data_IF_160616432757
#
_entry.id   IF_160616432757
#
_cell.length_a   1.000
_cell.length_b   1.000
_cell.length_c   1.000
_cell.angle_alpha   90.00
_cell.angle_beta   90.00
_cell.angle_gamma   90.00
#
_symmetry.space_group_name_H-M   'P 1'
#
loop_
_entity.id
_entity.type
_entity.pdbx_description
1 polymer ?
#
# COMPACT_ATOMS: atom_id res chain seq x y z
N UNK A 1 -17.63 10.95 -16.96
CA UNK A 1 -17.72 12.01 -16.79
C UNK A 1 -16.39 12.18 -15.48
N UNK A 2 -15.90 12.47 -15.26
CA UNK A 2 -14.39 12.98 -14.41
C UNK A 2 -14.69 13.14 -12.84
N UNK A 3 -14.97 12.14 -12.17
CA UNK A 3 -14.65 12.71 -10.59
C UNK A 3 -13.34 13.11 -10.19
N UNK A 4 -13.97 14.26 -9.86
CA UNK A 4 -12.69 14.85 -9.36
C UNK A 4 -12.22 14.29 -7.59
N UNK A 5 -11.22 13.67 -7.90
CA UNK A 5 -10.52 13.18 -6.80
C UNK A 5 -10.59 14.24 -5.51
N UNK A 6 -10.48 14.33 -4.23
CA UNK A 6 -10.12 14.96 -3.21
C UNK A 6 -8.95 14.93 -3.03
N UNK A 7 -8.10 16.49 -2.54
CA UNK A 7 -7.41 16.22 -2.07
C UNK A 7 -6.66 15.22 -1.31
N UNK A 8 -7.74 14.84 -0.12
CA UNK A 8 -7.55 13.67 1.04
C UNK A 8 -7.08 12.52 0.05
N UNK A 9 -7.82 12.34 -0.63
CA UNK A 9 -7.83 10.94 -1.43
C UNK A 9 -6.39 10.56 -2.31
N UNK A 10 -6.02 11.84 -3.11
CA UNK A 10 -4.62 11.62 -3.37
C UNK A 10 -3.51 11.67 -2.47
N UNK A 11 -3.95 11.96 -1.62
CA UNK A 11 -2.61 11.90 0.05
C UNK A 11 -2.22 10.67 0.58
N UNK A 12 -3.87 9.91 0.47
CA UNK A 12 -3.69 8.96 1.03
C UNK A 12 -2.88 7.75 0.31
N UNK A 13 -2.95 7.98 -1.03
CA UNK A 13 -2.40 7.45 -2.02
C UNK A 13 -0.65 7.48 -1.64
N UNK A 14 -0.47 8.96 -1.50
CA UNK A 14 1.06 8.87 -1.09
C UNK A 14 1.54 8.67 0.39
N UNK A 15 0.79 8.32 1.24
CA UNK A 15 0.79 8.20 2.39
C UNK A 15 0.92 6.43 2.68
N UNK A 16 0.44 5.88 1.55
CA UNK A 16 0.72 4.49 1.59
C UNK A 16 1.89 3.85 0.33
N UNK A 17 1.98 4.89 -0.27
CA UNK A 17 3.30 4.73 -0.90
C UNK A 17 4.42 5.10 0.13
N UNK A 18 4.52 5.18 1.42
CA UNK A 18 5.66 5.75 2.47
C UNK A 18 5.89 6.77 2.58
N UNK A 19 5.68 7.64 1.76
CA UNK A 19 6.00 9.42 1.54
C UNK A 19 5.51 9.89 2.91
N UNK A 20 5.95 10.52 4.19
CA UNK A 20 5.87 10.90 5.07
C UNK A 20 5.05 12.29 5.26
N UNK A 21 4.16 12.33 6.41
CA UNK A 21 3.50 13.24 6.28
C UNK A 21 3.65 14.50 6.35
N UNK A 22 5.04 14.83 6.20
CA UNK A 22 5.58 16.32 6.13
C UNK A 22 5.57 16.66 4.88
N UNK A 23 6.00 15.57 3.70
CA UNK A 23 6.02 15.51 2.87
C UNK A 23 5.12 15.81 1.87
N UNK A 24 4.15 15.10 2.66
CA UNK A 24 2.00 15.06 1.79
C UNK A 24 1.94 16.32 2.11
N UNK A 25 2.17 17.02 3.33
CA UNK A 25 1.94 18.11 3.89
C UNK A 25 2.04 19.61 2.77
N UNK A 26 3.34 19.24 2.80
CA UNK A 26 4.24 20.67 1.36
C UNK A 26 3.49 19.97 0.24
N UNK A 27 3.37 18.77 -0.45
CA UNK A 27 2.55 18.78 -1.92
C UNK A 27 1.40 19.28 -1.62
N UNK A 28 0.86 19.20 -1.16
CA UNK A 28 -0.81 19.71 -1.07
C UNK A 28 -0.93 20.80 -0.02
N UNK A 29 0.08 21.81 0.15
CA UNK A 29 0.28 23.21 0.62
C UNK A 29 -0.80 22.88 2.14
N UNK A 30 -0.71 22.56 2.64
CA UNK A 30 -1.37 22.50 3.95
C UNK A 30 -0.68 21.80 5.24
N UNK A 31 -0.92 21.95 6.26
CA UNK A 31 -0.03 21.90 7.42
C UNK A 31 -0.47 20.30 7.98
N UNK A 32 1.19 19.86 8.20
CA UNK A 32 1.39 18.12 8.59
C UNK A 32 0.39 17.82 9.90
N UNK A 33 -0.33 18.87 10.71
CA UNK A 33 -1.62 18.45 11.92
C UNK A 33 -2.56 18.70 10.88
N UNK A 34 -3.02 18.91 9.84
CA UNK A 34 -4.11 18.67 8.88
C UNK A 34 -3.99 17.44 8.53
N UNK A 35 -3.06 17.24 7.82
CA UNK A 35 -2.70 15.63 7.23
C UNK A 35 -3.05 14.50 8.50
N UNK A 36 -2.50 15.05 9.92
CA UNK A 36 -2.42 13.91 10.81
C UNK A 36 -3.93 13.51 11.63
N UNK A 37 -4.37 14.81 11.37
CA UNK A 37 -5.86 15.33 12.76
C UNK A 37 -6.57 15.44 12.08
N UNK A 38 -7.01 15.56 10.77
CA UNK A 38 -8.16 15.69 9.83
C UNK A 38 -8.40 14.34 9.00
N UNK A 39 -6.88 14.25 7.75
CA UNK A 39 -7.28 13.43 6.68
C UNK A 39 -6.75 11.85 7.37
N UNK A 40 -5.85 11.54 7.85
CA UNK A 40 -5.34 10.25 8.54
C UNK A 40 -6.33 9.60 9.97
N UNK A 41 -7.12 10.92 10.55
CA UNK A 41 -7.87 10.51 11.67
C UNK A 41 -9.48 10.05 10.85
N UNK A 42 -9.61 11.34 10.24
CA UNK A 42 -11.17 11.11 9.92
C UNK A 42 -11.68 10.45 8.67
N UNK A 43 -10.70 10.97 7.21
CA UNK A 43 -10.95 10.68 6.31
C UNK A 43 -10.32 8.97 5.99
N UNK A 44 -9.16 8.89 6.15
CA UNK A 44 -8.44 7.51 5.86
C UNK A 44 -8.93 6.81 6.98
N UNK A 45 -9.55 6.59 8.29
CA UNK A 45 -9.61 6.02 9.50
C UNK A 45 -10.67 5.08 8.98
N UNK A 46 -11.51 5.20 8.60
CA UNK A 46 -12.65 4.04 7.53
C UNK A 46 -11.71 3.04 6.62
N UNK A 47 -11.22 4.11 5.75
CA UNK A 47 -10.00 3.11 4.78
C UNK A 47 -8.87 2.20 4.98
N UNK A 48 -8.74 2.74 5.93
CA UNK A 48 -7.53 1.94 6.85
C UNK A 48 -7.88 0.73 7.40
N UNK A 49 -9.15 0.91 8.29
CA UNK A 49 -9.93 0.03 8.75
C UNK A 49 -10.48 -1.61 7.72
N UNK A 50 -10.80 -0.72 6.88
CA UNK A 50 -10.99 -1.60 6.14
C UNK A 50 -10.39 -2.64 5.03
N UNK A 51 -9.44 -1.72 4.97
CA UNK A 51 -8.03 -2.45 4.52
C UNK A 51 -7.59 -3.71 5.73
N UNK A 52 -7.69 -2.99 6.67
CA UNK A 52 -7.05 -4.09 7.80
C UNK A 52 -8.01 -5.28 7.81
N UNK A 53 -9.45 -4.72 7.52
CA UNK A 53 -10.44 -6.29 7.78
C UNK A 53 -10.31 -7.17 6.23
N UNK A 54 -9.92 -6.68 5.54
CA UNK A 54 -9.85 -7.28 4.29
C UNK A 54 -8.87 -8.14 4.23
N UNK A 55 -7.47 -7.48 4.68
CA UNK A 55 -5.80 -8.69 4.94
C UNK A 55 -6.51 -9.39 6.00
N UNK A 56 -6.89 -9.32 6.93
CA UNK A 56 -7.15 -10.15 8.25
C UNK A 56 -8.50 -11.04 8.15
N UNK A 57 -9.68 -10.62 7.23
CA UNK A 57 -10.17 -11.81 6.32
C UNK A 57 -9.81 -12.49 5.68
N UNK A 58 -9.26 -12.35 4.51
CA UNK A 58 -8.45 -13.31 3.80
C UNK A 58 -7.40 -14.10 4.25
N UNK A 59 -6.60 -13.93 5.44
CA UNK A 59 -6.13 -14.58 6.56
C UNK A 59 -6.86 -15.74 6.85
N UNK A 60 -7.95 -15.12 7.90
CA UNK A 60 -8.66 -16.32 8.55
C UNK A 60 -9.85 -16.79 7.90
N UNK A 61 -9.84 -16.62 6.43
CA UNK A 61 -10.65 -17.57 5.81
C UNK A 61 -9.75 -18.91 5.16
N UNK A 62 -8.50 -18.36 5.13
CA UNK A 62 -7.18 -19.20 4.50
C UNK A 62 -6.76 -20.75 6.24
N UNK A 63 -6.75 -19.60 7.17
CA UNK A 63 -6.86 -20.70 8.39
C UNK A 63 -8.10 -21.55 8.51
N UNK A 64 -9.13 -21.18 8.30
CA UNK A 64 -10.47 -21.88 8.67
C UNK A 64 -10.33 -22.91 7.54
N UNK A 65 -10.34 -22.62 6.40
CA UNK A 65 -10.23 -23.79 5.04
C UNK A 65 -9.20 -24.97 5.55
N UNK A 66 -8.14 -24.36 5.68
CA UNK A 66 -6.89 -25.62 6.47
C UNK A 66 -7.40 -26.62 7.84
N UNK A 67 -7.91 -25.75 8.85
CA UNK A 67 -9.05 -26.36 9.88
C UNK A 67 -9.71 -26.84 9.14
N UNK A 68 -10.89 -26.50 8.12
CA UNK A 68 -11.95 -27.67 7.97
C UNK A 68 -11.35 -28.92 6.94
N UNK A 69 -10.31 -28.63 6.30
CA UNK A 69 -9.59 -29.79 5.46
C UNK A 69 -8.76 -30.60 5.96
N UNK A 70 -8.79 -30.54 7.79
CA UNK A 70 -7.70 -31.23 8.58
C UNK A 70 -6.12 -31.32 8.50
N UNK A 71 -6.16 -30.13 7.53
CA UNK A 71 -4.56 -29.49 7.68
C UNK A 71 -4.06 -28.96 9.13
N UNK A 72 -3.59 -29.64 9.56
CA UNK A 72 -2.86 -29.45 11.04
C UNK A 72 -1.63 -29.66 11.70
N UNK A 73 -0.71 -29.67 10.49
CA UNK A 73 0.83 -29.01 10.50
C UNK A 73 1.01 -27.64 10.33
N UNK A 74 2.21 -27.35 11.17
CA UNK A 74 2.43 -26.06 11.65
C UNK A 74 3.32 -25.34 10.39
N UNK A 75 3.84 -26.05 9.19
CA UNK A 75 4.82 -25.73 8.43
C UNK A 75 3.41 -24.96 7.21
N UNK A 76 2.14 -25.09 7.56
CA UNK A 76 0.90 -24.17 6.39
C UNK A 76 0.85 -23.65 7.00
N UNK A 77 0.58 -22.92 8.43
CA UNK A 77 0.69 -22.12 8.81
C UNK A 77 1.28 -20.78 8.50
N UNK A 78 2.84 -21.12 8.67
CA UNK A 78 3.79 -20.75 7.93
C UNK A 78 3.79 -20.29 6.59
N UNK A 79 3.51 -21.18 5.55
CA UNK A 79 3.07 -20.65 4.38
C UNK A 79 1.89 -19.61 4.50
N UNK A 80 0.97 -19.30 5.12
CA UNK A 80 0.05 -18.17 5.15
C UNK A 80 0.28 -17.29 5.96
N UNK A 81 1.69 -17.19 6.31
CA UNK A 81 2.15 -15.90 6.99
C UNK A 81 2.75 -15.79 5.88
N UNK A 82 3.70 -16.24 4.93
CA UNK A 82 4.53 -15.93 3.75
C UNK A 82 3.31 -15.23 2.64
N UNK A 83 2.18 -16.15 2.76
CA UNK A 83 1.44 -15.42 1.84
C UNK A 83 1.26 -14.00 1.81
N UNK A 84 0.19 -14.26 3.46
CA UNK A 84 0.20 -12.33 4.03
C UNK A 84 1.50 -11.41 3.53
N UNK A 85 2.68 -11.72 4.01
CA UNK A 85 3.31 -10.84 3.74
C UNK A 85 3.92 -10.50 2.37
N UNK A 86 3.55 -11.27 1.30
CA UNK A 86 3.46 -11.34 -0.17
C UNK A 86 2.70 -10.74 -0.48
N UNK A 87 1.39 -10.46 -0.03
CA UNK A 87 0.09 -9.95 -0.32
C UNK A 87 0.71 -8.25 0.04
N UNK A 88 1.09 -8.40 0.89
CA UNK A 88 1.66 -6.78 1.60
C UNK A 88 2.36 -6.21 0.67
N UNK A 89 3.56 -6.94 0.07
CA UNK A 89 4.49 -6.63 -0.66
C UNK A 89 4.22 -6.44 -2.16
N UNK A 90 3.15 -6.94 -2.36
CA UNK A 90 2.55 -6.94 -3.81
C UNK A 90 1.78 -5.72 -4.02
N UNK A 91 0.94 -5.48 -2.69
CA UNK A 91 -0.43 -3.96 -2.69
C UNK A 91 1.11 -2.92 -2.94
N UNK A 92 1.71 -3.16 -1.90
CA UNK A 92 2.89 -1.80 -1.87
C UNK A 92 3.62 -1.71 -3.40
N UNK A 93 4.18 -2.96 -3.85
CA UNK A 93 4.44 -2.87 -5.39
C UNK A 93 3.68 -1.71 -6.25
N UNK A 94 2.47 -2.46 -6.03
CA UNK A 94 1.75 -1.80 -6.88
C UNK A 94 1.28 -0.29 -6.82
N UNK A 95 1.42 -0.12 -5.53
CA UNK A 95 0.87 0.93 -5.08
C UNK A 95 2.18 2.16 -5.34
N UNK A 96 3.79 1.61 -5.57
CA UNK A 96 4.92 2.06 -6.35
C UNK A 96 4.92 1.96 -7.22
N UNK A 97 4.34 1.44 -8.68
CA UNK A 97 4.53 1.29 -9.71
C UNK A 97 3.21 2.67 -10.58
N UNK A 98 2.02 2.62 -9.36
CA UNK A 98 1.59 3.89 -9.66
C UNK A 98 1.98 5.25 -9.42
N UNK A 99 2.33 5.39 -8.56
CA UNK A 99 3.35 6.54 -8.47
C UNK A 99 4.52 7.27 -9.44
N UNK A 100 5.47 6.14 -9.25
CA UNK A 100 6.69 6.37 -9.75
C UNK A 100 6.72 5.52 -11.09
N UNK A 101 5.91 5.17 -12.04
CA UNK A 101 6.02 3.87 -12.91
C UNK A 101 7.07 3.50 -13.06
N UNK A 102 7.00 2.92 -13.94
CA UNK A 102 8.44 1.39 -14.39
C UNK A 102 9.69 1.91 -14.26
N UNK A 103 10.44 1.90 -14.03
CA UNK A 103 11.73 2.13 -13.83
C UNK A 103 13.15 1.33 -14.67
N UNK A 104 12.84 1.75 -16.20
CA UNK A 104 13.64 1.68 -17.35
C UNK A 104 15.18 1.96 -17.58
N UNK A 105 15.95 0.69 -16.96
CA UNK A 105 17.26 1.53 -17.44
C UNK A 105 17.69 1.66 -18.74
N UNK A 106 18.01 2.72 -19.56
CA UNK A 106 18.35 3.36 -20.73
C UNK A 106 19.67 3.38 -20.82
N UNK A 107 20.93 2.51 -21.04
CA UNK A 107 22.39 2.87 -21.40
C UNK A 107 22.46 3.58 -23.28
N UNK A 108 21.92 4.73 -22.64
CA UNK A 108 22.69 5.39 -24.16
C UNK A 108 23.99 6.32 -23.72
N UNK A 109 25.04 5.21 -24.14
CA UNK A 109 26.13 5.68 -24.11
C UNK A 109 26.72 5.45 -25.89
N UNK A 110 26.62 6.64 -26.75
CA UNK A 110 27.34 7.61 -27.49
C UNK A 110 28.58 7.65 -26.99
N UNK A 111 29.76 6.80 -27.10
CA UNK A 111 30.98 7.47 -26.33
C UNK A 111 31.69 8.82 -27.46
N UNK A 112 31.65 9.66 -26.80
CA UNK A 112 32.48 10.83 -27.63
C UNK A 112 33.69 10.31 -27.24
N UNK A 113 34.58 9.94 -27.94
CA UNK A 113 36.10 9.78 -27.57
C UNK A 113 36.73 11.31 -28.93
N UNK A 114 37.22 12.03 -27.39
CA UNK A 114 38.76 13.23 -27.89
C UNK A 114 39.66 12.81 -28.88
#
# INVERSE_FOLDING_TARGET
MTIKKKNYELAFEDYKNGMPYADIATKYGVAETTVRDTWRKRHWKEILKEHTNLRDKIRDDLLGQMRSNGVIHGHFLDLVEDYMAMWDIKNNLIADIEERGVSVLVANGISQKE
#
